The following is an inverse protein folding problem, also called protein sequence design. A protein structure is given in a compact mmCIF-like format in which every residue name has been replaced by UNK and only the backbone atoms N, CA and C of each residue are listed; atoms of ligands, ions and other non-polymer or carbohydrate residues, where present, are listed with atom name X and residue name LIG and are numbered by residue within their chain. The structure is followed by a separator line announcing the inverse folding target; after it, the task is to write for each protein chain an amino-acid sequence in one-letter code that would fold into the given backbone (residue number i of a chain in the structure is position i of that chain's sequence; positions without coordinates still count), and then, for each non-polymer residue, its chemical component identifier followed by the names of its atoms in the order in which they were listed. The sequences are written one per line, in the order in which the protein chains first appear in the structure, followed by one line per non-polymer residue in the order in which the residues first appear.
data_IF_492509094701
#
_entry.id   IF_492509094701
#
_cell.length_a   1.000
_cell.length_b   1.000
_cell.length_c   1.000
_cell.angle_alpha   90.00
_cell.angle_beta   90.00
_cell.angle_gamma   90.00
#
_symmetry.space_group_name_H-M   'P 1'
#
loop_
_entity.id
_entity.type
_entity.pdbx_description
1 polymer ?
#
# COMPACT_ATOMS: atom_id res chain seq x y z
N UNK A 1 -20.48 10.53 18.27
CA UNK A 1 -20.14 11.32 17.43
C UNK A 1 -18.43 10.92 17.96
N UNK A 2 -17.44 10.47 16.91
CA UNK A 2 -16.41 9.48 16.62
C UNK A 2 -15.69 10.92 16.15
N UNK A 3 -14.79 11.76 17.73
CA UNK A 3 -13.91 13.05 16.91
C UNK A 3 -12.56 11.68 16.17
N UNK A 4 -12.72 12.60 15.14
CA UNK A 4 -11.52 11.90 14.08
C UNK A 4 -10.51 13.01 14.11
N UNK A 5 -9.42 12.47 15.15
CA UNK A 5 -8.31 13.36 15.38
C UNK A 5 -7.60 13.03 13.86
N UNK A 6 -7.39 14.52 13.55
CA UNK A 6 -6.67 14.64 11.72
C UNK A 6 -5.72 14.12 11.82
N UNK A 7 -4.81 13.51 11.12
CA UNK A 7 -3.26 13.12 10.96
C UNK A 7 -2.83 14.18 9.84
N UNK A 8 -1.51 14.59 10.09
CA UNK A 8 -0.80 14.95 8.70
C UNK A 8 0.61 14.26 8.76
N UNK A 9 0.79 13.77 7.30
CA UNK A 9 2.03 13.38 7.32
C UNK A 9 3.18 14.42 7.23
N UNK A 10 4.22 13.90 8.57
CA UNK A 10 5.27 14.71 8.58
C UNK A 10 6.48 14.49 7.68
N UNK A 11 6.64 12.74 7.45
CA UNK A 11 7.62 12.74 6.54
C UNK A 11 6.94 10.87 5.82
N UNK A 12 7.87 10.67 4.54
CA UNK A 12 7.55 9.33 4.31
C UNK A 12 8.63 9.12 3.65
N UNK A 13 9.00 7.83 4.47
CA UNK A 13 10.49 7.17 3.96
C UNK A 13 10.06 5.26 3.48
N UNK A 14 10.67 5.23 2.20
CA UNK A 14 10.77 4.14 1.41
C UNK A 14 12.36 3.14 1.35
N UNK A 15 12.30 2.49 2.20
CA UNK A 15 14.20 1.77 2.19
C UNK A 15 15.03 2.34 2.36
N UNK A 16 14.47 3.56 3.07
CA UNK A 16 15.50 4.22 3.54
C UNK A 16 15.89 5.69 2.98
N UNK A 17 14.89 6.02 2.15
CA UNK A 17 14.85 7.38 1.39
C UNK A 17 13.59 7.73 1.58
N UNK A 18 13.83 9.09 1.79
CA UNK A 18 13.02 10.11 2.18
C UNK A 18 12.14 10.62 0.84
N UNK A 19 10.69 10.44 0.80
CA UNK A 19 10.11 10.95 -0.58
C UNK A 19 9.83 12.15 -0.66
N UNK A 20 9.31 13.14 -1.28
CA UNK A 20 8.37 14.25 -1.05
C UNK A 20 6.93 13.88 -0.34
N UNK A 21 6.26 14.52 0.48
CA UNK A 21 4.80 14.17 1.07
C UNK A 21 4.13 14.83 -0.77
N UNK A 22 2.75 14.06 -1.11
CA UNK A 22 2.08 15.00 -2.24
C UNK A 22 1.56 15.84 -1.48
N UNK A 23 1.26 16.96 -2.22
CA UNK A 23 -0.17 17.65 -2.40
C UNK A 23 -1.54 16.67 -2.12
N UNK A 24 -2.52 17.34 -0.73
CA UNK A 24 -3.07 16.40 -0.59
C UNK A 24 -3.24 14.65 -0.20
N UNK A 25 -2.13 14.44 0.10
CA UNK A 25 -1.56 12.78 0.41
C UNK A 25 -2.09 12.72 2.00
N UNK A 26 -2.36 13.90 3.25
CA UNK A 26 -2.86 13.95 4.48
C UNK A 26 -4.40 13.21 4.29
N UNK A 27 -5.17 14.10 3.43
CA UNK A 27 -6.34 14.32 3.15
C UNK A 27 -7.32 12.69 2.77
N UNK A 28 -6.46 12.41 1.30
CA UNK A 28 -6.43 11.11 1.16
C UNK A 28 -6.32 10.05 2.15
N UNK A 29 -5.66 10.09 2.70
CA UNK A 29 -5.52 8.67 4.13
C UNK A 29 -6.40 9.09 5.05
N UNK A 30 -6.88 10.58 5.69
CA UNK A 30 -8.11 10.63 6.31
C UNK A 30 -9.12 10.37 5.94
N UNK A 31 -9.78 10.73 4.61
CA UNK A 31 -10.91 10.21 3.55
C UNK A 31 -10.62 8.23 3.30
N UNK A 32 -9.76 7.54 3.41
CA UNK A 32 -9.53 6.39 2.67
C UNK A 32 -9.79 5.42 4.17
N UNK A 33 -9.46 6.22 5.26
CA UNK A 33 -10.06 5.05 6.78
C UNK A 33 -8.61 4.22 6.89
N UNK A 34 -7.66 4.15 5.54
CA UNK A 34 -6.95 2.96 5.96
C UNK A 34 -5.55 3.64 7.58
N UNK A 35 -5.63 4.39 8.47
CA UNK A 35 -5.14 4.71 9.52
C UNK A 35 -5.76 4.27 10.50
N UNK A 36 -4.56 3.26 11.73
CA UNK A 36 -5.47 2.89 12.67
C UNK A 36 -3.58 3.17 13.63
N UNK A 37 -4.13 4.11 14.34
CA UNK A 37 -3.18 4.30 15.14
C UNK A 37 -3.11 3.60 16.40
N UNK A 38 -2.25 3.24 17.38
CA UNK A 38 -1.85 1.95 17.68
C UNK A 38 -1.36 0.66 17.68
N UNK A 39 -1.90 -0.41 16.27
CA UNK A 39 -1.53 -1.18 15.96
C UNK A 39 -0.13 -1.39 15.38
N UNK A 40 0.25 -2.73 16.47
CA UNK A 40 1.67 -3.27 16.08
C UNK A 40 1.45 -3.20 14.20
N UNK A 41 2.53 -2.48 13.30
CA UNK A 41 2.77 -2.56 11.81
C UNK A 41 3.04 -4.22 12.03
N UNK A 42 1.42 -4.80 11.47
CA UNK A 42 2.19 -6.27 11.15
C UNK A 42 3.06 -6.37 10.14
N UNK A 43 4.13 -6.91 10.26
CA UNK A 43 5.44 -6.74 8.77
C UNK A 43 3.84 -7.96 7.81
N UNK A 44 3.69 -6.73 6.93
CA UNK A 44 2.86 -7.85 5.68
C UNK A 44 4.42 -9.13 4.92
N UNK A 45 3.67 -10.39 5.39
CA UNK A 45 4.90 -11.21 4.96
C UNK A 45 4.37 -11.41 3.62
N UNK A 46 5.35 -10.26 2.53
CA UNK A 46 4.95 -10.40 1.07
C UNK A 46 5.01 -11.77 0.27
N UNK A 47 6.09 -12.21 0.63
CA UNK A 47 6.57 -13.48 0.34
C UNK A 47 5.14 -14.78 0.51
N UNK A 48 4.56 -14.91 1.53
CA UNK A 48 3.28 -15.70 1.98
C UNK A 48 2.00 -15.10 0.79
N UNK A 49 2.07 -13.73 1.23
CA UNK A 49 0.64 -13.04 0.15
C UNK A 49 0.62 -12.98 -1.64
N UNK A 50 2.02 -13.05 -1.83
CA UNK A 50 2.60 -13.38 -3.34
C UNK A 50 2.31 -14.59 -3.30
N UNK A 51 3.01 -15.79 -2.98
CA UNK A 51 2.61 -17.22 -2.73
C UNK A 51 1.19 -17.69 -3.74
N UNK A 52 0.39 -16.81 -3.34
CA UNK A 52 -1.41 -16.96 -3.95
C UNK A 52 -1.24 -16.13 -5.17
N UNK A 53 -0.29 -15.72 -5.99
CA UNK A 53 -0.41 -15.37 -7.09
C UNK A 53 0.77 -15.54 -8.43
N UNK A 54 0.13 -16.23 -9.44
CA UNK A 54 1.22 -16.15 -10.52
C UNK A 54 1.70 -14.80 -10.74
N UNK A 55 2.82 -14.89 -10.83
CA UNK A 55 3.63 -13.29 -11.60
C UNK A 55 3.64 -13.66 -13.42
N UNK A 56 3.56 -12.45 -13.95
CA UNK A 56 4.16 -12.11 -15.39
C UNK A 56 4.25 -11.20 -15.63
N UNK A 57 5.50 -10.83 -16.03
CA UNK A 57 6.33 -9.13 -16.22
C UNK A 57 6.12 -9.27 -17.83
N UNK A 58 5.32 -8.41 -18.14
CA UNK A 58 4.96 -7.92 -19.99
C UNK A 58 5.27 -6.31 -20.09
N UNK A 59 5.80 -6.26 -21.53
CA UNK A 59 6.51 -4.60 -22.59
C UNK A 59 4.61 -4.68 -23.05
N UNK A 60 3.50 -4.04 -22.91
CA UNK A 60 2.36 -3.82 -23.53
C UNK A 60 2.42 -2.00 -23.69
N UNK A 61 2.47 -1.97 -24.88
CA UNK A 61 2.36 -0.47 -25.71
C UNK A 61 3.57 0.43 -25.07
N UNK A 62 4.74 -0.46 -25.27
CA UNK A 62 5.94 0.16 -24.85
C UNK A 62 5.93 0.52 -23.20
N UNK A 63 5.30 -0.52 -22.33
CA UNK A 63 4.83 0.24 -21.07
C UNK A 63 5.35 -1.43 -20.02
N UNK A 64 6.11 -1.57 -19.22
CA UNK A 64 6.17 -2.53 -18.25
C UNK A 64 5.18 -2.45 -17.86
N UNK A 65 4.43 -3.74 -17.36
CA UNK A 65 3.40 -3.91 -16.68
C UNK A 65 3.93 -5.35 -15.86
N UNK A 66 3.76 -5.36 -14.73
CA UNK A 66 3.39 -6.66 -13.66
C UNK A 66 2.26 -7.43 -13.61
N UNK A 67 2.12 -8.36 -14.22
CA UNK A 67 0.30 -9.01 -14.03
C UNK A 67 0.75 -10.17 -12.68
N UNK A 68 -0.59 -9.96 -11.39
CA UNK A 68 -0.24 -10.46 -10.99
C UNK A 68 -1.82 -11.52 -10.61
N UNK A 69 -1.65 -12.60 -11.11
CA UNK A 69 -3.43 -13.67 -11.24
C UNK A 69 -2.74 -14.08 -9.74
N UNK A 70 -4.35 -14.33 -9.17
CA UNK A 70 -5.00 -14.61 -8.08
C UNK A 70 -4.96 -16.36 -8.33
N UNK A 71 -4.12 -17.48 -7.82
CA UNK A 71 -4.23 -18.82 -8.16
C UNK A 71 -5.07 -19.68 -6.59
N UNK A 72 -5.43 -18.55 -5.40
CA UNK A 72 -5.50 -19.46 -4.01
C UNK A 72 -7.07 -19.54 -4.37
N UNK A 73 -7.16 -20.79 -3.91
CA UNK A 73 -8.58 -21.93 -3.78
C UNK A 73 -9.24 -20.75 -3.34
N UNK A 74 -10.56 -20.61 -3.92
CA UNK A 74 -11.63 -19.33 -3.67
C UNK A 74 -12.54 -20.31 -2.92
N UNK A 75 -12.83 -19.58 -1.38
CA UNK A 75 -13.25 -20.25 -0.32
C UNK A 75 -14.58 -20.03 -0.43
#
# INVERSE_FOLDING_TARGET
MIIREGIEVTRITLDGYELPIPEGYSEFLLRAGYWRYGEKVEKINHEKILSNYEREVVIEDGKLCTNLTYIGKQK
#
